data_IF_679581515696
#
_entry.id   IF_679581515696
#
_cell.length_a   1.000
_cell.length_b   1.000
_cell.length_c   1.000
_cell.angle_alpha   90.00
_cell.angle_beta   90.00
_cell.angle_gamma   90.00
#
_symmetry.space_group_name_H-M   'P 1'
#
loop_
_entity.id
_entity.type
_entity.pdbx_description
1 polymer ?
#
# COMPACT_ATOMS: atom_id res chain seq x y z
N UNK A 1 11.96 5.10 -8.10
CA UNK A 1 11.65 5.91 -6.72
C UNK A 1 11.33 4.38 -5.75
N UNK A 2 11.58 3.83 -4.40
CA UNK A 2 10.71 3.52 -4.08
C UNK A 2 9.85 3.16 -3.42
N UNK A 3 9.03 1.97 -3.17
CA UNK A 3 8.30 2.44 -2.37
C UNK A 3 8.50 2.50 -0.43
N UNK A 4 7.45 3.25 -0.38
CA UNK A 4 7.72 3.21 1.58
C UNK A 4 7.98 1.98 1.64
N UNK A 5 7.01 1.38 1.95
CA UNK A 5 7.54 -0.15 2.74
C UNK A 5 6.48 -1.31 1.49
N UNK A 6 7.21 -2.72 2.08
CA UNK A 6 6.54 -3.62 1.18
C UNK A 6 5.24 -4.28 1.37
N UNK A 7 4.68 -3.52 2.58
CA UNK A 7 2.93 -3.58 2.35
C UNK A 7 2.33 -2.05 3.00
N UNK A 8 1.44 -1.93 2.33
CA UNK A 8 0.68 -0.90 2.50
C UNK A 8 -0.49 -1.63 3.47
N UNK A 9 -1.02 -0.65 4.32
CA UNK A 9 -2.57 -0.86 4.84
C UNK A 9 -3.32 0.10 4.62
N UNK A 10 -4.37 -0.23 4.42
CA UNK A 10 -5.28 0.68 4.17
C UNK A 10 -6.28 0.65 4.94
N UNK A 11 -7.20 1.85 5.70
CA UNK A 11 -7.72 1.77 6.74
C UNK A 11 -9.37 1.69 6.24
N UNK A 12 -10.66 0.52 6.55
CA UNK A 12 -11.51 1.18 6.70
C UNK A 12 -12.71 0.52 8.16
N UNK A 13 -13.06 1.13 9.02
CA UNK A 13 -13.87 1.18 9.87
C UNK A 13 -14.63 0.01 9.73
N UNK A 14 -15.63 0.50 8.90
CA UNK A 14 -17.11 -0.19 8.68
C UNK A 14 -16.46 -1.94 8.69
N UNK A 15 -15.35 -2.13 8.24
CA UNK A 15 -14.75 -3.88 8.11
C UNK A 15 -13.94 -3.78 9.52
N UNK A 16 -13.82 -2.72 10.60
CA UNK A 16 -13.02 -3.10 12.06
C UNK A 16 -13.58 -3.63 12.93
N UNK A 17 -12.82 -4.67 13.87
CA UNK A 17 -13.20 -5.38 14.76
C UNK A 17 -13.05 -4.48 16.57
N UNK A 18 -12.33 -3.17 16.09
CA UNK A 18 -11.81 -2.26 16.95
C UNK A 18 -11.88 -1.13 16.45
N UNK A 19 -11.45 -0.22 17.33
CA UNK A 19 -11.47 1.23 16.63
C UNK A 19 -9.93 1.40 15.37
N UNK A 20 -10.28 2.49 14.74
CA UNK A 20 -9.36 2.19 13.53
C UNK A 20 -7.76 2.35 14.23
N UNK A 21 -7.74 3.44 15.13
CA UNK A 21 -6.31 3.57 15.89
C UNK A 21 -5.66 2.40 16.19
N UNK A 22 -6.63 1.63 17.30
CA UNK A 22 -5.94 0.33 17.72
C UNK A 22 -5.28 -0.47 16.61
N UNK A 23 -6.66 -1.18 15.88
CA UNK A 23 -6.05 -1.59 14.87
C UNK A 23 -4.63 -0.86 14.03
N UNK A 24 -4.62 0.23 14.05
CA UNK A 24 -3.26 0.59 13.16
C UNK A 24 -2.10 0.66 14.14
N UNK A 25 -2.14 0.61 15.22
CA UNK A 25 -1.52 0.95 16.76
C UNK A 25 -0.55 -0.84 16.71
N UNK A 26 -1.80 -1.92 16.82
CA UNK A 26 -1.51 -2.99 16.44
C UNK A 26 -0.33 -3.75 15.11
N UNK A 27 -0.53 -2.89 14.21
CA UNK A 27 -0.36 -2.93 12.66
C UNK A 27 0.84 -2.36 12.55
N UNK A 28 1.57 -1.97 13.12
CA UNK A 28 2.76 -1.05 13.55
C UNK A 28 3.28 -2.00 14.38
N UNK A 29 2.93 -2.37 15.71
CA UNK A 29 4.02 -3.49 16.33
C UNK A 29 4.59 -4.68 15.36
N UNK A 30 3.58 -5.02 14.75
CA UNK A 30 4.00 -5.88 13.72
C UNK A 30 4.24 -5.87 12.77
N UNK A 31 4.91 -4.46 12.22
CA UNK A 31 6.33 -4.07 11.88
C UNK A 31 5.43 -3.11 10.48
N UNK A 32 4.07 -2.96 10.91
CA UNK A 32 3.75 -2.32 10.03
C UNK A 32 4.00 -0.41 9.23
N UNK A 33 5.01 -0.30 8.67
CA UNK A 33 5.72 1.08 8.11
C UNK A 33 4.66 1.93 7.17
N UNK A 34 3.58 1.49 6.55
CA UNK A 34 3.20 2.50 5.36
C UNK A 34 1.52 2.37 5.82
N UNK A 35 0.82 3.46 6.01
CA UNK A 35 -0.29 3.31 6.04
C UNK A 35 -1.32 4.41 5.55
N UNK A 36 -2.39 3.73 4.62
CA UNK A 36 -3.18 4.87 4.17
C UNK A 36 -4.62 5.34 5.05
N UNK A 37 -5.01 5.91 5.40
CA UNK A 37 -6.21 6.52 5.92
C UNK A 37 -7.49 6.66 5.26
N UNK A 38 -8.48 5.53 5.14
CA UNK A 38 -9.41 5.60 4.36
C UNK A 38 -10.86 5.33 4.84
N UNK A 39 -11.34 6.20 5.30
CA UNK A 39 -12.47 6.60 6.30
C UNK A 39 -13.63 7.43 5.24
N UNK A 40 -14.04 7.12 3.81
CA UNK A 40 -14.78 7.77 2.83
C UNK A 40 -16.22 8.14 4.12
N UNK A 41 -16.49 7.32 5.08
CA UNK A 41 -17.77 7.79 5.19
C UNK A 41 -18.13 8.55 6.83
N UNK A 42 -16.59 9.11 7.11
CA UNK A 42 -16.83 9.79 8.21
C UNK A 42 -16.63 11.89 7.43
N UNK A 43 -17.09 12.70 7.73
CA UNK A 43 -17.24 13.94 7.68
C UNK A 43 -15.57 14.54 7.78
N UNK A 44 -15.13 15.45 6.84
CA UNK A 44 -13.95 15.83 6.69
C UNK A 44 -13.14 16.67 7.95
N UNK A 45 -13.58 17.31 8.54
CA UNK A 45 -13.28 17.47 10.34
C UNK A 45 -12.53 16.16 10.85
N UNK A 46 -13.53 15.19 10.98
CA UNK A 46 -13.29 13.61 11.52
C UNK A 46 -12.54 12.65 10.52
N UNK A 47 -12.25 12.89 9.39
CA UNK A 47 -10.64 12.19 8.62
C UNK A 47 -9.43 13.12 9.33
N UNK A 48 -10.00 14.03 9.34
CA UNK A 48 -8.16 15.09 9.34
C UNK A 48 -7.94 14.76 11.32
N UNK A 49 -9.17 14.53 11.83
CA UNK A 49 -8.77 14.23 13.24
C UNK A 49 -8.17 12.80 13.71
N UNK A 50 -8.82 11.85 12.86
CA UNK A 50 -8.62 10.46 12.78
C UNK A 50 -7.06 10.44 11.85
N UNK A 51 -6.85 11.33 11.12
CA UNK A 51 -5.93 10.85 10.34
C UNK A 51 -4.38 11.34 11.55
N UNK A 52 -4.78 12.98 11.83
CA UNK A 52 -3.98 13.05 13.19
C UNK A 52 -3.25 12.61 14.55
N UNK A 53 -4.37 11.54 14.85
CA UNK A 53 -3.98 10.57 15.66
C UNK A 53 -3.51 9.31 15.24
N UNK A 54 -3.73 8.67 14.02
CA UNK A 54 -2.85 7.68 13.50
C UNK A 54 -1.05 8.12 13.29
N UNK A 55 -1.32 9.91 12.78
CA UNK A 55 0.13 10.40 12.52
C UNK A 55 1.62 9.77 14.05
N UNK A 56 0.09 10.29 14.97
CA UNK A 56 0.94 10.64 16.52
C UNK A 56 1.53 8.71 16.59
N UNK A 57 0.62 8.18 16.70
CA UNK A 57 0.57 6.88 17.16
C UNK A 57 1.65 5.98 16.14
N UNK A 58 1.79 6.99 15.13
CA UNK A 58 2.95 6.27 13.68
C UNK A 58 4.35 6.71 14.19
N UNK A 59 4.76 7.92 14.98
CA UNK A 59 5.75 8.90 14.69
C UNK A 59 6.84 7.75 15.16
N UNK A 60 7.12 6.46 16.63
CA UNK A 60 7.76 6.38 17.15
C UNK A 60 8.66 4.90 16.26
N UNK A 61 7.19 4.84 15.33
CA UNK A 61 7.73 3.56 13.87
C UNK A 61 8.41 3.91 13.08
N UNK A 62 8.54 5.40 12.22
CA UNK A 62 9.23 5.91 11.70
C UNK A 62 8.00 5.87 10.27
N UNK A 63 6.81 5.28 10.64
CA UNK A 63 5.75 4.67 9.38
C UNK A 63 5.28 5.74 8.92
N UNK A 64 5.19 6.27 7.25
CA UNK A 64 4.63 6.85 6.48
C UNK A 64 3.01 6.56 6.64
N UNK A 65 2.71 7.73 7.20
CA UNK A 65 0.91 7.87 7.07
C UNK A 65 0.39 8.62 5.66
N UNK A 66 -0.53 8.44 4.70
CA UNK A 66 -1.15 8.73 3.44
C UNK A 66 -2.39 8.72 3.95
N UNK A 67 -2.91 10.28 4.04
CA UNK A 67 -4.75 10.38 3.36
C UNK A 67 -5.06 9.47 1.98
N UNK A 68 -6.18 9.10 1.83
CA UNK A 68 -7.22 8.52 0.69
C UNK A 68 -8.20 9.34 0.70
N UNK A 69 -8.00 9.90 -0.79
CA UNK A 69 -9.25 10.96 -1.27
C UNK A 69 -8.50 12.49 -1.53
N UNK A 70 -8.80 13.28 -0.92
CA UNK A 70 -8.98 14.80 -1.19
C UNK A 70 -7.71 15.24 -0.61
N UNK A 71 -6.91 15.83 -1.43
CA UNK A 71 -5.42 16.37 -0.72
C UNK A 71 -5.60 17.40 -0.25
N UNK A 72 -6.84 17.94 -0.18
CA UNK A 72 -7.13 19.31 0.74
C UNK A 72 -6.75 18.59 2.30
N UNK A 73 -7.44 17.60 2.58
CA UNK A 73 -7.60 17.17 4.08
C UNK A 73 -6.08 16.91 3.74
N UNK A 74 -5.46 16.02 3.62
CA UNK A 74 -3.95 15.83 3.23
C UNK A 74 -3.06 16.87 3.91
N UNK A 75 -3.46 17.80 3.44
CA UNK A 75 -2.59 19.22 3.50
C UNK A 75 -3.02 19.58 5.22
N UNK A 76 -3.82 19.51 5.73
CA UNK A 76 -4.67 19.90 7.11
C UNK A 76 -3.62 18.95 7.89
N UNK A 77 -3.48 18.22 7.88
CA UNK A 77 -2.81 16.59 8.65
C UNK A 77 -1.29 16.59 8.85
N UNK A 78 -0.43 16.86 7.96
CA UNK A 78 0.69 16.82 7.64
C UNK A 78 1.05 15.35 6.92
N UNK A 79 0.31 14.35 6.60
CA UNK A 79 -0.21 13.32 6.22
C UNK A 79 1.33 13.45 5.21
N UNK A 80 2.41 12.34 4.77
CA UNK A 80 3.40 11.96 4.04
C UNK A 80 3.00 12.74 2.80
N UNK A 81 1.34 12.19 2.56
CA UNK A 81 1.28 12.68 0.77
C UNK A 81 -0.24 11.88 0.74
N UNK A 82 -0.88 11.85 -0.39
CA UNK A 82 -2.54 11.20 -0.58
C UNK A 82 -1.95 10.10 -1.69
N UNK A 83 -3.82 9.45 -1.37
CA UNK A 83 -3.50 8.44 -2.39
C UNK A 83 -5.13 8.72 -2.99
N UNK A 84 -5.03 9.40 -4.09
CA UNK A 84 -6.09 9.41 -5.23
C UNK A 84 -7.16 8.57 -5.66
N UNK A 85 -8.08 8.69 -6.01
CA UNK A 85 -8.85 7.87 -6.97
C UNK A 85 -8.82 7.73 -7.77
N UNK A 86 -9.25 6.51 -8.75
CA UNK A 86 -8.35 6.72 -10.04
C UNK A 86 -9.53 8.25 -11.45
N UNK A 87 -9.19 8.70 -11.88
CA UNK A 87 -9.17 9.91 -12.54
C UNK A 87 -8.83 10.89 -11.87
N UNK A 88 -8.60 11.09 -10.25
CA UNK A 88 -7.76 12.32 -9.86
C UNK A 88 -6.70 12.79 -10.35
N UNK A 89 -7.00 14.33 -10.00
CA UNK A 89 -5.90 15.56 -10.66
C UNK A 89 -4.46 15.48 -9.79
N UNK A 90 -3.39 14.69 -10.24
CA UNK A 90 -2.38 14.44 -9.75
C UNK A 90 -1.90 15.76 -9.63
N UNK A 91 -1.82 16.48 -10.60
CA UNK A 91 -1.08 17.87 -10.79
C UNK A 91 -1.23 18.86 -9.81
N UNK A 92 -3.09 18.34 -9.71
CA UNK A 92 -3.43 20.00 -8.40
C UNK A 92 -3.23 19.19 -6.91
N UNK A 93 -3.50 17.59 -7.11
CA UNK A 93 -2.40 17.25 -5.23
C UNK A 93 -1.09 17.83 -5.22
N UNK A 94 -0.09 17.84 -6.76
CA UNK A 94 1.31 18.01 -6.45
C UNK A 94 1.57 19.34 -5.85
N UNK A 95 0.76 20.22 -6.73
CA UNK A 95 0.74 21.96 -6.38
C UNK A 95 0.25 22.01 -5.15
N UNK A 96 -0.55 21.49 -4.38
CA UNK A 96 -1.25 21.49 -3.10
C UNK A 96 -0.14 20.96 -1.77
N UNK A 97 0.30 19.72 -2.00
CA UNK A 97 1.20 19.28 -1.54
C UNK A 97 2.84 19.29 -1.37
N UNK A 98 3.22 20.20 -2.36
CA UNK A 98 4.59 19.89 -2.60
C UNK A 98 5.17 18.52 -3.23
N UNK A 99 6.62 18.82 -3.75
CA UNK A 99 7.15 18.33 -4.60
C UNK A 99 7.85 17.19 -3.80
N UNK A 100 7.41 17.32 -2.70
CA UNK A 100 8.35 15.96 -1.50
C UNK A 100 7.20 15.12 -0.82
N UNK A 101 5.95 15.56 -1.05
CA UNK A 101 4.81 14.18 -0.82
C UNK A 101 4.74 13.55 -1.71
N UNK A 102 4.34 12.59 -1.37
CA UNK A 102 3.73 11.85 -1.98
C UNK A 102 2.58 11.22 -2.70
N UNK A 103 2.27 10.94 -3.89
CA UNK A 103 1.20 11.39 -4.54
C UNK A 103 0.56 9.62 -5.62
N UNK A 104 -0.35 8.89 -5.02
CA UNK A 104 -0.33 7.48 -5.31
C UNK A 104 -1.44 7.87 -5.94
N UNK A 105 -2.01 6.89 -7.08
CA UNK A 105 -3.53 6.77 -7.44
C UNK A 105 -3.59 5.31 -7.87
N UNK A 106 -5.11 5.36 -8.00
CA UNK A 106 -5.78 4.32 -7.76
C UNK A 106 -5.51 4.06 -9.73
N UNK A 107 -5.72 2.58 -10.76
CA UNK A 107 -5.80 1.98 -11.93
C UNK A 107 -6.54 1.20 -11.70
N UNK A 108 -6.88 0.88 -12.68
CA UNK A 108 -7.59 -0.76 -13.22
C UNK A 108 -7.20 -1.26 -14.53
N UNK A 109 -6.31 -1.11 -15.13
CA UNK A 109 -5.88 -1.20 -16.52
C UNK A 109 -4.37 -0.53 -16.65
N UNK A 110 -3.77 -0.87 -17.51
CA UNK A 110 -2.36 -0.32 -17.98
C UNK A 110 -2.35 0.74 -18.70
N UNK A 111 -3.28 1.57 -19.68
CA UNK A 111 -3.71 2.79 -19.81
C UNK A 111 -3.90 3.59 -18.47
N UNK A 112 -4.60 3.08 -17.68
CA UNK A 112 -4.48 4.08 -16.85
C UNK A 112 -3.14 4.66 -15.66
N UNK A 113 -2.30 3.41 -15.46
CA UNK A 113 -1.06 3.68 -14.77
C UNK A 113 0.10 4.14 -15.43
N UNK A 114 0.03 3.79 -17.02
CA UNK A 114 0.88 4.71 -17.81
C UNK A 114 0.58 6.29 -17.57
N UNK A 115 -1.09 6.48 -18.32
CA UNK A 115 -0.87 8.07 -17.79
C UNK A 115 -0.65 8.75 -16.49
N UNK A 116 -0.82 7.79 -15.73
CA UNK A 116 -0.14 8.37 -14.13
C UNK A 116 1.17 9.05 -14.25
N UNK A 117 2.11 8.08 -14.28
CA UNK A 117 3.66 8.70 -14.66
C UNK A 117 3.27 9.88 -15.46
N UNK A 118 2.68 10.28 -16.81
CA UNK A 118 2.77 11.58 -17.63
C UNK A 118 2.47 12.75 -16.43
N UNK A 119 1.34 11.83 -15.26
CA UNK A 119 1.27 13.20 -14.53
C UNK A 119 2.02 13.63 -13.22
N UNK A 120 2.66 12.42 -13.11
CA UNK A 120 3.47 13.18 -11.94
C UNK A 120 3.48 12.19 -10.74
N UNK A 121 2.84 11.46 -10.82
CA UNK A 121 2.12 10.12 -9.77
C UNK A 121 3.79 9.70 -9.08
N UNK A 122 4.07 9.16 -8.21
CA UNK A 122 4.89 8.22 -7.26
C UNK A 122 4.79 6.58 -7.89
N UNK A 123 3.68 6.28 -7.55
CA UNK A 123 3.25 4.78 -7.33
C UNK A 123 1.46 4.52 -8.39
N UNK A 124 0.90 3.76 -8.61
CA UNK A 124 0.26 3.25 -8.84
C UNK A 124 -0.52 2.25 -8.04
N UNK A 125 -1.89 2.05 -7.51
CA UNK A 125 -2.80 0.89 -6.79
C UNK A 125 -3.50 0.11 -7.95
N UNK A 126 -2.91 -0.95 -8.39
CA UNK A 126 -3.82 -1.88 -9.29
C UNK A 126 -4.21 -2.54 -8.68
N UNK A 127 -5.69 -2.92 -9.43
CA UNK A 127 -6.87 -3.32 -8.45
C UNK A 127 -8.21 -3.91 -9.52
N UNK A 128 -8.85 -4.50 -9.43
CA UNK A 128 -8.70 -5.80 -8.37
C UNK A 128 -7.93 -6.59 -8.55
N UNK A 129 -7.10 -7.59 -7.78
CA UNK A 129 -5.57 -8.64 -8.48
C UNK A 129 -6.44 -9.83 -8.38
N UNK A 130 -7.41 -10.04 -7.00
CA UNK A 130 -7.94 -11.07 -7.01
C UNK A 130 -9.24 -10.93 -6.14
N UNK A 131 -10.33 -11.56 -6.81
CA UNK A 131 -12.08 -11.43 -6.36
C UNK A 131 -12.18 -10.68 -4.74
N UNK A 132 -12.55 -9.93 -4.04
CA UNK A 132 -12.33 -9.65 -2.76
C UNK A 132 -13.89 -9.55 -1.67
N UNK A 133 -14.34 -9.93 -1.06
CA UNK A 133 -15.41 -9.99 -0.04
C UNK A 133 -15.73 -8.55 0.29
N UNK A 134 -14.83 -7.92 0.51
CA UNK A 134 -15.09 -6.06 0.83
C UNK A 134 -15.34 -5.36 -0.47
N UNK A 135 -15.56 -5.81 -1.49
CA UNK A 135 -16.47 -5.27 -2.91
C UNK A 135 -16.70 -6.27 -3.67
N UNK A 136 -18.23 -6.88 -3.68
CA UNK A 136 -18.36 -8.22 -4.40
C UNK A 136 -19.36 -7.03 -5.52
N UNK A 137 -18.82 -8.00 -6.56
CA UNK A 137 -19.08 -7.41 -7.99
C UNK A 137 -18.49 -6.15 -8.69
N UNK A 138 -17.60 -5.66 -8.11
CA UNK A 138 -16.78 -4.92 -8.41
C UNK A 138 -15.68 -5.56 -9.22
N UNK A 139 -16.09 -5.67 -10.57
CA UNK A 139 -15.46 -6.01 -11.75
C UNK A 139 -14.55 -7.63 -12.05
N UNK A 140 -14.21 -8.00 -12.50
CA UNK A 140 -13.72 -9.15 -12.84
C UNK A 140 -11.77 -9.06 -12.25
N UNK A 141 -11.49 -10.07 -11.33
CA UNK A 141 -10.13 -9.85 -11.04
C UNK A 141 -9.32 -9.79 -11.98
N UNK A 142 -7.77 -8.92 -12.16
CA UNK A 142 -6.88 -8.80 -12.90
C UNK A 142 -6.12 -9.61 -13.01
N UNK A 143 -6.21 -10.96 -11.90
CA UNK A 143 -4.97 -11.88 -12.16
C UNK A 143 -3.79 -11.53 -11.94
N UNK A 144 -2.24 -12.45 -11.52
CA UNK A 144 -1.43 -12.42 -11.40
C UNK A 144 -0.94 -12.11 -13.02
N UNK A 145 -1.00 -12.54 -13.86
CA UNK A 145 -0.62 -12.49 -15.20
C UNK A 145 -0.88 -11.14 -15.75
N UNK A 146 -1.90 -10.08 -15.79
CA UNK A 146 -2.42 -9.00 -15.94
C UNK A 146 -1.32 -7.78 -14.76
N UNK A 147 -1.16 -8.43 -13.78
CA UNK A 147 -0.17 -7.39 -13.01
C UNK A 147 1.42 -7.58 -13.48
N UNK A 148 1.83 -8.82 -13.90
CA UNK A 148 3.04 -9.03 -14.15
C UNK A 148 3.08 -8.01 -15.50
N UNK A 149 1.96 -8.17 -16.54
CA UNK A 149 2.65 -7.30 -17.60
C UNK A 149 2.26 -6.02 -17.63
N UNK A 150 1.78 -5.37 -16.30
CA UNK A 150 1.51 -4.12 -15.87
C UNK A 150 2.18 -3.32 -15.25
N UNK A 151 3.06 -4.13 -14.30
CA UNK A 151 4.38 -4.10 -13.50
C UNK A 151 5.94 -3.93 -14.17
N UNK A 152 5.60 -5.05 -15.37
CA UNK A 152 6.85 -4.90 -16.51
C UNK A 152 6.66 -3.68 -17.22
N UNK A 153 5.56 -3.28 -17.61
CA UNK A 153 5.44 -1.98 -18.50
C UNK A 153 5.24 -0.56 -17.85
N UNK A 154 5.04 -0.45 -16.36
CA UNK A 154 5.00 0.95 -15.95
C UNK A 154 6.28 1.35 -15.33
N UNK A 155 6.47 2.87 -15.76
CA UNK A 155 6.95 3.45 -15.34
C UNK A 155 7.38 3.80 -13.66
N UNK A 156 6.31 3.62 -13.10
CA UNK A 156 5.74 4.10 -11.85
C UNK A 156 5.98 2.33 -10.89
N UNK A 157 6.40 2.56 -9.74
CA UNK A 157 6.24 1.00 -8.99
C UNK A 157 4.65 0.81 -8.58
N UNK A 158 4.50 -0.57 -8.97
CA UNK A 158 2.81 -0.83 -9.21
C UNK A 158 2.73 -1.40 -7.66
N UNK A 159 1.61 -0.67 -6.60
CA UNK A 159 1.36 -1.60 -5.87
C UNK A 159 -0.15 -2.72 -5.70
N UNK A 160 0.20 -4.25 -5.99
CA UNK A 160 -1.15 -4.75 -6.21
C UNK A 160 -2.34 -4.75 -4.85
N UNK A 161 -3.42 -4.59 -5.43
CA UNK A 161 -4.84 -4.46 -4.36
C UNK A 161 -5.43 -5.15 -4.75
N UNK A 162 -6.77 -5.98 -3.53
CA UNK A 162 -7.75 -6.36 -3.72
C UNK A 162 -7.36 -7.71 -3.44
N UNK A 163 -7.83 -8.44 -2.82
CA UNK A 163 -8.48 -9.96 -2.11
C UNK A 163 -6.86 -10.83 -1.21
N UNK A 164 -5.82 -9.78 -1.69
CA UNK A 164 -4.70 -10.14 -0.59
C UNK A 164 -4.66 -10.25 1.00
N UNK A 165 -5.52 -10.97 1.18
CA UNK A 165 -5.71 -11.59 2.67
C UNK A 165 -4.07 -12.72 3.64
N UNK A 166 -4.10 -13.04 2.56
CA UNK A 166 -2.64 -14.29 3.02
C UNK A 166 -1.44 -14.06 2.32
N UNK A 167 -0.22 -14.59 3.18
CA UNK A 167 1.33 -14.84 2.45
C UNK A 167 1.87 -15.27 1.05
N UNK A 168 0.46 -16.31 1.03
CA UNK A 168 0.48 -17.11 -0.18
C UNK A 168 0.27 -15.86 -1.36
N UNK A 169 -0.47 -14.84 -1.29
CA UNK A 169 -1.31 -13.78 -2.70
C UNK A 169 -0.22 -12.69 -2.09
N UNK A 170 0.47 -12.17 -1.19
CA UNK A 170 1.58 -11.34 -0.71
C UNK A 170 2.60 -11.82 -1.68
N UNK A 171 2.82 -13.32 -1.52
CA UNK A 171 4.04 -13.15 -2.28
C UNK A 171 4.21 -13.57 -3.85
N UNK A 172 3.18 -14.61 -4.47
CA UNK A 172 2.53 -14.26 -5.73
C UNK A 172 2.28 -12.81 -6.11
N UNK A 173 1.97 -12.25 -5.76
CA UNK A 173 1.74 -10.54 -6.35
C UNK A 173 3.53 -9.94 -6.02
N UNK A 174 4.13 -9.71 -5.37
CA UNK A 174 5.65 -9.72 -5.69
C UNK A 174 6.04 -10.55 -6.54
N UNK A 175 6.46 -11.74 -6.81
CA UNK A 175 7.41 -12.39 -7.62
C UNK A 175 6.10 -12.55 -8.74
N UNK A 176 5.22 -11.60 -9.27
CA UNK A 176 4.51 -10.93 -10.56
C UNK A 176 4.70 -9.87 -10.81
N UNK A 177 6.04 -9.29 -9.89
CA UNK A 177 6.96 -7.86 -10.46
C UNK A 177 6.19 -6.55 -9.73
N UNK A 178 4.77 -6.51 -8.45
CA UNK A 178 4.07 -5.64 -7.81
C UNK A 178 5.54 -5.07 -6.92
N UNK A 179 5.70 -3.78 -6.88
CA UNK A 179 6.61 -3.39 -5.95
C UNK A 179 6.28 -3.51 -4.36
N UNK A 180 4.76 -3.64 -4.00
CA UNK A 180 4.22 -3.87 -2.95
C UNK A 180 3.12 -4.12 -3.16
N UNK A 181 2.19 -4.91 -1.92
CA UNK A 181 0.99 -4.98 -1.76
C UNK A 181 0.37 -4.23 -0.44
N UNK A 182 -1.20 -4.05 -0.97
CA UNK A 182 -2.19 -3.34 -0.20
C UNK A 182 -2.92 -4.25 0.48
N UNK A 183 -3.32 -4.29 1.52
CA UNK A 183 -3.92 -5.01 2.50
C UNK A 183 -5.15 -3.92 3.38
N UNK A 184 -6.03 -4.88 3.46
CA UNK A 184 -7.32 -4.08 4.16
C UNK A 184 -8.21 -5.17 5.15
N UNK A 185 -8.66 -5.83 4.56
CA UNK A 185 -9.60 -6.77 5.56
C UNK A 185 -8.80 -7.43 6.27
N UNK A 186 -7.77 -7.98 6.27
CA UNK A 186 -7.45 -9.22 6.44
C UNK A 186 -6.23 -8.51 7.91
N UNK A 187 -5.91 -6.94 7.78
CA UNK A 187 -6.08 -6.85 9.22
C UNK A 187 -7.04 -5.84 10.18
N UNK A 188 -7.80 -5.49 9.33
CA UNK A 188 -9.28 -4.95 10.20
C UNK A 188 -9.96 -5.90 10.69
N UNK A 189 -10.23 -6.94 10.35
CA UNK A 189 -10.96 -8.01 11.04
C UNK A 189 -10.61 -8.69 11.75
N UNK A 190 -8.84 -8.50 11.80
CA UNK A 190 -8.03 -9.71 12.75
C UNK A 190 -8.55 -9.20 14.39
N UNK A 191 -8.38 -10.12 14.90
CA UNK A 191 -8.46 -10.13 16.26
C UNK A 191 -7.33 -9.46 17.18
N UNK A 192 -6.08 -9.90 15.99
CA UNK A 192 -4.62 -10.00 16.67
C UNK A 192 -4.15 -9.30 15.27
N UNK A 193 -4.18 -7.42 15.20
CA UNK A 193 -3.35 -7.12 13.95
C UNK A 193 -1.95 -7.29 14.06
N UNK A 194 -1.16 -7.31 15.12
CA UNK A 194 -0.09 -7.26 14.72
C UNK A 194 0.29 -8.49 14.65
N UNK A 195 -0.22 -9.66 14.95
CA UNK A 195 0.06 -11.27 14.68
C UNK A 195 0.17 -11.18 13.20
N UNK A 196 -1.20 -10.57 12.31
CA UNK A 196 -1.07 -10.68 11.22
C UNK A 196 -0.41 -10.17 10.02
N UNK A 197 0.02 -8.28 10.80
CA UNK A 197 1.08 -8.12 10.05
C UNK A 197 2.54 -8.48 10.16
N UNK A 198 2.74 -9.13 11.59
CA UNK A 198 3.89 -9.99 11.18
C UNK A 198 4.44 -11.27 10.61
N UNK A 199 3.15 -11.69 10.33
CA UNK A 199 3.18 -13.28 9.43
C UNK A 199 2.77 -12.20 8.32
N UNK A 200 2.23 -11.49 7.36
CA UNK A 200 2.60 -11.01 6.08
C UNK A 200 3.54 -10.22 5.66
N UNK A 201 4.54 -9.77 6.48
CA UNK A 201 5.89 -9.23 6.64
C UNK A 201 6.79 -10.13 6.16
N UNK A 202 6.61 -11.35 6.69
CA UNK A 202 7.63 -12.39 6.45
C UNK A 202 7.53 -12.69 4.85
N UNK A 203 6.19 -12.91 4.58
CA UNK A 203 5.94 -13.30 3.20
C UNK A 203 6.53 -11.97 2.34
N UNK A 204 7.39 -10.65 2.34
CA UNK A 204 7.55 -9.82 1.88
C UNK A 204 9.13 -10.00 1.43
N UNK A 205 9.68 -10.92 2.69
CA UNK A 205 11.21 -11.58 2.01
C UNK A 205 11.47 -12.46 1.20
N UNK A 206 11.56 -11.78 -0.13
CA UNK A 206 11.75 -13.10 -0.76
C UNK A 206 13.50 -13.78 -0.71
N UNK A 207 13.38 -14.75 -0.09
CA UNK A 207 14.58 -15.84 0.15
C UNK A 207 15.77 -15.39 -0.91
N UNK A 208 16.80 -14.59 -0.57
CA UNK A 208 17.73 -13.79 -1.63
C UNK A 208 18.31 -15.63 -1.89
N UNK A 209 18.83 -15.07 -3.41
CA UNK A 209 19.53 -16.19 -3.95
C UNK A 209 21.22 -16.25 -2.98
N UNK A 210 20.78 -17.47 -2.53
CA UNK A 210 22.18 -17.96 -1.56
C UNK A 210 23.24 -17.44 -2.43
N UNK A 211 24.16 -16.28 -2.47
CA UNK A 211 25.37 -15.89 -2.70
C UNK A 211 26.34 -16.96 -2.58
N UNK A 212 25.89 -18.09 -3.65
CA UNK A 212 27.45 -18.86 -3.54
C UNK A 212 28.51 -18.67 -3.10
N UNK A 213 29.04 -18.66 -2.10
CA UNK A 213 30.48 -18.54 -2.09
C UNK A 213 31.83 -19.03 -2.92
N UNK A 214 32.25 -18.51 -3.66
CA UNK A 214 33.03 -19.13 -4.17
C UNK A 214 34.13 -19.71 -3.55
N UNK A 215 34.01 -21.07 -3.71
CA UNK A 215 35.11 -22.19 -3.10
C UNK A 215 36.50 -21.57 -3.34
N UNK A 216 36.93 -21.11 -2.16
CA UNK A 216 38.37 -20.99 -2.02
C UNK A 216 39.14 -22.55 -3.02
N UNK A 217 39.98 -21.86 -3.71
CA UNK A 217 40.93 -23.16 -4.40
C UNK A 217 42.17 -22.30 -3.58
N UNK A 218 42.29 -23.60 -2.77
CA UNK A 218 43.85 -23.23 -1.97
C UNK A 218 44.47 -24.81 -3.04
N UNK A 219 45.01 -24.32 -3.88
CA UNK A 219 46.28 -25.08 -4.40
C UNK A 219 47.25 -25.26 -3.47
N UNK A 220 47.31 -26.69 -3.52
CA UNK A 220 48.73 -26.81 -2.76
C UNK A 220 49.44 -27.44 -3.71
N UNK A 221 51.07 -27.19 -3.73
CA UNK A 221 52.54 -27.50 -4.29
C UNK A 221 53.55 -26.61 -4.57
#
# INVERSE_FOLDING_TARGET
MDVPAPILLITDRAQARRPVAEVVAGALEGGCRWVSVREKDLAAPEQVALAREIIRIALPFEARIMLHGDPRLAARTRCAGVHLPAGGDIRAARRLLGPNAWVSISAHGQDEALAAADRGADAVSLSPIFASASKPGYGPALGLERLARIAAASPLPVVALGGIEDEVRVRACLEAGAAAVAIMGAAMRAADPAAVFARLARATRLDGVVSQDPVSRTGGS
#
